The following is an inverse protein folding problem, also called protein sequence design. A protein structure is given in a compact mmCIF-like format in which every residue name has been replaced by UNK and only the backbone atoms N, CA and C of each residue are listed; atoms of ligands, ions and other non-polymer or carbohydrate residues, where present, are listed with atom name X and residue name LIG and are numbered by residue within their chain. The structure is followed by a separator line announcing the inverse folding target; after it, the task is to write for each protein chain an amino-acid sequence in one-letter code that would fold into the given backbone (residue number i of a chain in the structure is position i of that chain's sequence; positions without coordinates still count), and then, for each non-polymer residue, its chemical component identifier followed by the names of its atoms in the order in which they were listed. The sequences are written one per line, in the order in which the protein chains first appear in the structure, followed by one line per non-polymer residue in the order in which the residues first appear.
data_IF_134193102397
#
_entry.id   IF_134193102397
#
_cell.length_a   1.000
_cell.length_b   1.000
_cell.length_c   1.000
_cell.angle_alpha   90.00
_cell.angle_beta   90.00
_cell.angle_gamma   90.00
#
_symmetry.space_group_name_H-M   'P 1'
#
loop_
_entity.id
_entity.type
_entity.pdbx_description
1 polymer ?
#
# COMPACT_ATOMS: atom_id res chain seq x y z
N UNK A 1 -18.65 -5.29 -12.56
CA UNK A 1 -19.71 -5.42 -10.98
C UNK A 1 -18.16 -4.89 -10.59
N UNK A 2 -18.73 -3.39 -9.79
CA UNK A 2 -17.58 -2.90 -8.92
C UNK A 2 -16.90 -3.87 -7.81
N UNK A 3 -17.52 -4.88 -7.61
CA UNK A 3 -16.75 -5.34 -6.40
C UNK A 3 -15.63 -6.45 -7.09
N UNK A 4 -15.42 -6.86 -8.39
CA UNK A 4 -14.31 -7.40 -8.87
C UNK A 4 -13.22 -6.45 -8.91
N UNK A 5 -13.92 -4.93 -9.21
CA UNK A 5 -12.65 -3.77 -9.50
C UNK A 5 -12.14 -3.57 -7.67
N UNK A 6 -13.14 -3.26 -6.87
CA UNK A 6 -12.43 -3.22 -5.85
C UNK A 6 -11.45 -4.29 -5.07
N UNK A 7 -11.71 -5.63 -5.69
CA UNK A 7 -11.25 -6.84 -5.31
C UNK A 7 -9.72 -6.59 -5.89
N UNK A 8 -9.52 -6.28 -7.21
CA UNK A 8 -8.11 -6.03 -7.98
C UNK A 8 -7.38 -4.59 -7.01
N UNK A 9 -8.34 -4.20 -7.16
CA UNK A 9 -7.61 -2.78 -6.57
C UNK A 9 -6.92 -3.07 -4.56
N UNK A 10 -7.46 -4.01 -4.12
CA UNK A 10 -6.87 -4.30 -2.98
C UNK A 10 -5.58 -5.25 -3.30
N UNK A 11 -6.02 -6.15 -4.15
CA UNK A 11 -4.43 -6.97 -4.41
C UNK A 11 -3.26 -5.99 -4.84
N UNK A 12 -3.66 -5.04 -5.85
CA UNK A 12 -2.50 -4.58 -6.78
C UNK A 12 -1.92 -3.63 -5.22
N UNK A 13 -2.51 -2.91 -4.71
CA UNK A 13 -2.06 -1.93 -3.12
C UNK A 13 -0.90 -2.78 -2.50
N UNK A 14 -1.34 -4.21 -2.40
CA UNK A 14 -0.52 -5.26 -0.96
C UNK A 14 0.63 -5.56 -2.64
N UNK A 15 0.38 -6.20 -3.90
CA UNK A 15 1.78 -6.31 -4.54
C UNK A 15 2.44 -4.89 -4.55
N UNK A 16 1.80 -3.72 -4.84
CA UNK A 16 2.91 -2.35 -4.72
C UNK A 16 3.50 -2.13 -2.96
N UNK A 17 2.83 -2.61 -2.27
CA UNK A 17 3.53 -2.34 -0.64
C UNK A 17 4.74 -3.24 -0.74
N UNK A 18 4.95 -4.28 -0.84
CA UNK A 18 5.16 -5.61 -1.08
C UNK A 18 6.60 -5.18 -2.50
N UNK A 19 6.34 -4.94 -3.36
CA UNK A 19 6.76 -4.79 -4.19
C UNK A 19 8.48 -4.16 -4.22
N UNK A 20 9.62 -4.16 -5.23
CA UNK A 20 10.62 -2.83 -5.42
C UNK A 20 10.65 -1.56 -4.78
N UNK A 21 9.35 -1.12 -5.22
CA UNK A 21 8.98 0.42 -5.00
C UNK A 21 9.00 0.84 -3.90
N UNK A 22 7.98 -0.15 -2.77
CA UNK A 22 7.88 0.37 -1.44
C UNK A 22 8.98 -0.55 -0.83
N UNK A 23 8.93 -1.80 -0.33
CA UNK A 23 9.53 -3.12 0.19
C UNK A 23 9.27 -2.93 1.49
N UNK A 24 7.64 -2.71 1.97
CA UNK A 24 7.45 -2.54 3.03
C UNK A 24 7.23 -3.70 4.05
N UNK A 25 7.67 -4.01 5.05
CA UNK A 25 7.64 -5.21 5.77
C UNK A 25 5.86 -5.28 6.20
N UNK A 26 5.62 -6.83 6.68
CA UNK A 26 4.40 -6.93 6.98
C UNK A 26 3.56 -6.07 7.15
N UNK A 27 3.52 -5.08 8.87
CA UNK A 27 3.12 -4.31 9.60
C UNK A 27 2.71 -3.03 8.74
N UNK A 28 3.90 -3.02 8.20
CA UNK A 28 3.93 -1.59 7.54
C UNK A 28 2.77 -1.21 6.26
N UNK A 29 3.07 -2.53 5.35
CA UNK A 29 2.11 -3.22 4.45
C UNK A 29 0.69 -2.95 4.74
N UNK A 30 0.40 -3.29 6.06
CA UNK A 30 -0.93 -3.48 6.35
C UNK A 30 -1.44 -2.34 6.41
N UNK A 31 -1.06 -1.44 7.65
CA UNK A 31 -1.02 -0.13 7.89
C UNK A 31 -1.48 0.86 6.53
N UNK A 32 -0.43 0.77 5.61
CA UNK A 32 -0.59 1.37 4.13
C UNK A 32 -1.85 1.26 3.39
N UNK A 33 -1.83 0.21 3.20
CA UNK A 33 -3.08 -0.27 2.88
C UNK A 33 -4.56 -0.06 2.89
N UNK A 34 -4.42 -0.19 4.89
CA UNK A 34 -5.67 0.21 5.69
C UNK A 34 -5.71 1.70 5.04
N UNK A 35 -4.45 2.63 5.45
CA UNK A 35 -4.45 4.49 5.12
C UNK A 35 -4.99 4.30 3.84
N UNK A 36 -4.35 4.10 2.77
CA UNK A 36 -4.55 4.49 1.65
C UNK A 36 -5.63 3.49 0.59
N UNK A 37 -6.92 3.09 1.12
CA UNK A 37 -8.17 2.11 0.82
C UNK A 37 -8.46 2.81 0.03
N UNK A 38 -8.73 4.13 -0.22
CA UNK A 38 -9.09 5.08 -1.34
C UNK A 38 -8.58 5.38 -2.56
N UNK A 39 -7.21 5.00 -2.10
CA UNK A 39 -6.31 5.56 -3.58
C UNK A 39 -6.08 4.29 -4.39
N UNK A 40 -6.07 4.39 -5.58
CA UNK A 40 -5.53 3.21 -6.95
C UNK A 40 -3.97 2.38 -6.42
N UNK A 41 -3.49 3.52 -6.28
CA UNK A 41 -2.01 3.18 -5.58
C UNK A 41 -1.54 3.47 -4.39
N UNK A 42 -0.66 2.79 -3.56
CA UNK A 42 0.29 3.45 -2.51
C UNK A 42 0.91 4.72 -2.71
N UNK A 43 0.85 5.48 -2.21
CA UNK A 43 1.66 7.31 -2.65
C UNK A 43 2.94 6.49 -2.08
N UNK A 44 4.27 7.45 -3.03
CA UNK A 44 5.79 7.04 -2.25
C UNK A 44 5.59 7.94 -0.97
N UNK A 45 5.34 9.06 -0.13
CA UNK A 45 4.83 9.47 0.55
C UNK A 45 4.16 8.46 1.77
N UNK A 46 3.91 7.40 1.60
CA UNK A 46 3.56 6.32 2.71
C UNK A 46 4.70 5.86 3.24
N UNK A 47 6.19 5.73 2.79
CA UNK A 47 7.18 5.38 2.89
C UNK A 47 7.82 6.24 4.34
N UNK A 48 7.51 7.73 4.21
CA UNK A 48 7.62 8.36 5.73
C UNK A 48 6.96 8.18 7.04
N UNK A 49 4.85 8.01 5.97
CA UNK A 49 4.50 7.51 7.02
C UNK A 49 4.37 6.58 8.16
N UNK A 50 5.20 5.61 7.49
CA UNK A 50 4.82 4.67 7.89
C UNK A 50 6.57 4.18 8.50
N UNK A 51 6.93 4.94 8.50
CA UNK A 51 8.43 5.29 9.73
C UNK A 51 9.60 4.70 9.20
N UNK A 52 9.77 4.68 8.00
CA UNK A 52 10.58 4.05 7.22
C UNK A 52 11.21 5.11 6.72
N UNK A 53 11.63 6.69 6.64
CA UNK A 53 12.30 7.37 6.27
C UNK A 53 12.53 7.89 8.35
N UNK A 54 13.19 6.99 9.15
CA UNK A 54 13.99 7.75 10.04
C UNK A 54 15.22 6.62 10.03
N UNK A 55 15.92 7.48 9.46
CA UNK A 55 17.29 7.70 9.31
C UNK A 55 18.58 8.34 9.53
#
# INVERSE_FOLDING_TARGET
TLHIQKYFQHCYRYMDAYGPRLNLNVWQAEYAVKKYKSHRRIPQQALTDVGIINR
#
